data_IF_138335693217
#
_entry.id   IF_138335693217
#
_cell.length_a   1.000
_cell.length_b   1.000
_cell.length_c   1.000
_cell.angle_alpha   90.00
_cell.angle_beta   90.00
_cell.angle_gamma   90.00
#
_symmetry.space_group_name_H-M   'P 1'
#
loop_
_entity.id
_entity.type
_entity.pdbx_description
1 polymer ?
#
# COMPACT_ATOMS: atom_id res chain seq x y z
N UNK A 1 -15.17 51.57 -2.57
CA UNK A 1 -14.01 50.39 -2.29
C UNK A 1 -13.68 49.54 -3.52
N UNK A 2 -12.92 49.53 -4.15
CA UNK A 2 -12.42 49.15 -5.44
C UNK A 2 -10.78 48.25 -5.02
N UNK A 3 -10.75 47.30 -4.57
CA UNK A 3 -9.35 46.64 -4.61
C UNK A 3 -9.07 45.87 -6.13
N UNK A 4 -8.21 46.88 -6.80
CA UNK A 4 -7.59 46.06 -8.02
C UNK A 4 -6.04 45.23 -7.64
N UNK A 5 -6.42 44.33 -7.94
CA UNK A 5 -5.19 43.65 -8.40
C UNK A 5 -3.80 43.53 -8.71
N UNK A 6 -2.95 42.92 -7.79
CA UNK A 6 -2.02 42.89 -7.81
C UNK A 6 -1.38 41.09 -8.38
N UNK A 7 -1.49 41.44 -10.01
CA UNK A 7 -0.95 39.86 -10.71
C UNK A 7 -0.50 40.91 -11.79
N UNK A 8 1.09 40.88 -12.25
CA UNK A 8 1.64 40.72 -12.87
C UNK A 8 2.91 41.54 -12.19
N UNK A 9 3.87 41.15 -12.18
CA UNK A 9 5.45 41.35 -11.92
C UNK A 9 5.99 40.03 -11.54
N UNK A 10 7.28 39.96 -12.46
CA UNK A 10 7.97 39.03 -12.15
C UNK A 10 7.79 37.63 -13.39
N UNK A 11 7.51 37.71 -14.12
CA UNK A 11 7.61 36.66 -15.08
C UNK A 11 9.40 37.18 -15.36
N UNK A 12 10.54 35.97 -15.70
CA UNK A 12 11.59 36.10 -16.03
C UNK A 12 12.77 36.03 -14.73
N UNK A 13 12.90 34.85 -14.39
CA UNK A 13 14.33 34.01 -14.07
C UNK A 13 14.26 32.61 -14.33
N UNK A 14 14.29 32.38 -15.70
CA UNK A 14 14.98 31.46 -16.53
C UNK A 14 16.57 31.09 -16.21
N UNK A 15 16.85 29.76 -15.43
CA UNK A 15 18.38 29.69 -15.61
C UNK A 15 18.87 29.45 -14.24
N UNK A 16 19.43 28.17 -14.16
CA UNK A 16 20.34 27.52 -13.32
C UNK A 16 20.13 27.65 -11.72
N UNK A 17 19.99 26.71 -11.41
CA UNK A 17 21.29 25.60 -10.19
C UNK A 17 20.70 24.29 -10.65
N UNK A 18 20.87 23.45 -11.29
CA UNK A 18 21.16 22.00 -11.40
C UNK A 18 22.62 21.49 -10.84
N UNK A 19 22.66 21.67 -9.86
CA UNK A 19 24.25 20.81 -9.30
C UNK A 19 23.98 20.32 -7.81
N UNK A 20 24.00 19.07 -7.92
CA UNK A 20 25.09 18.06 -6.71
C UNK A 20 24.19 17.67 -5.44
N UNK A 21 23.32 16.15 -5.63
CA UNK A 21 23.14 15.67 -4.83
C UNK A 21 23.24 13.87 -5.39
N UNK A 22 24.45 13.68 -5.44
CA UNK A 22 25.14 12.56 -5.43
C UNK A 22 26.07 11.92 -4.37
N UNK A 23 25.44 11.31 -3.34
CA UNK A 23 25.63 11.18 -2.49
C UNK A 23 24.84 10.01 -1.40
N UNK A 24 25.35 8.81 -1.35
CA UNK A 24 26.02 7.80 -2.20
C UNK A 24 25.53 6.74 -1.16
N UNK A 25 25.66 5.50 -2.36
CA UNK A 25 25.58 4.19 -2.31
C UNK A 25 26.69 3.48 -1.45
N UNK A 26 26.52 3.45 -0.10
CA UNK A 26 26.93 2.81 1.04
C UNK A 26 26.18 0.86 0.38
N UNK A 27 27.67 0.70 -0.11
CA UNK A 27 27.18 -1.11 -0.53
C UNK A 27 27.44 -1.46 0.84
N UNK A 28 26.50 -1.93 1.78
CA UNK A 28 26.67 -2.80 2.50
C UNK A 28 26.46 -4.30 2.39
N UNK A 29 27.16 -4.95 1.79
CA UNK A 29 27.66 -6.19 1.75
C UNK A 29 28.04 -7.08 3.24
N UNK A 30 27.21 -7.09 3.81
CA UNK A 30 27.48 -8.34 4.74
C UNK A 30 27.67 -9.64 4.49
N UNK A 31 28.69 -10.34 4.34
CA UNK A 31 28.54 -12.17 3.91
C UNK A 31 27.88 -12.93 5.81
N UNK A 32 27.68 -13.98 4.60
CA UNK A 32 27.02 -14.82 5.22
C UNK A 32 25.89 -14.74 5.99
N UNK A 33 24.90 -16.08 5.81
CA UNK A 33 24.88 -17.60 5.38
C UNK A 33 23.66 -17.80 4.39
N UNK A 34 24.77 -18.83 4.03
CA UNK A 34 23.51 -19.79 3.09
C UNK A 34 22.54 -20.73 3.73
N UNK A 35 21.42 -19.73 3.41
CA UNK A 35 20.20 -21.19 3.30
C UNK A 35 19.01 -20.50 2.10
N UNK A 36 18.94 -20.61 1.10
CA UNK A 36 18.63 -19.92 -0.18
C UNK A 36 17.45 -21.44 -0.31
N UNK A 37 16.01 -21.55 0.64
CA UNK A 37 15.20 -22.27 0.98
C UNK A 37 14.16 -20.78 1.05
N UNK A 38 13.50 -20.22 -0.11
CA UNK A 38 12.52 -19.36 -0.15
C UNK A 38 11.55 -19.33 1.26
N UNK A 39 11.34 -18.32 2.24
CA UNK A 39 10.65 -18.68 2.88
C UNK A 39 11.30 -19.15 4.76
N UNK A 40 12.44 -20.14 4.52
CA UNK A 40 12.87 -20.76 5.78
C UNK A 40 13.27 -20.22 6.87
N UNK A 41 12.67 -20.20 7.85
CA UNK A 41 12.69 -19.27 8.76
C UNK A 41 13.05 -18.21 9.42
N UNK A 42 12.45 -16.95 8.55
CA UNK A 42 12.28 -15.53 9.37
C UNK A 42 10.67 -15.35 9.56
N UNK A 43 10.62 -14.63 10.47
CA UNK A 43 9.38 -13.85 10.51
C UNK A 43 9.56 -12.53 9.68
N UNK A 44 7.81 -12.09 9.30
CA UNK A 44 7.69 -11.05 8.36
C UNK A 44 6.92 -10.27 8.80
N UNK A 45 7.31 -8.58 9.07
CA UNK A 45 5.76 -7.72 9.29
C UNK A 45 5.01 -7.40 8.26
N UNK A 46 3.33 -7.78 8.41
CA UNK A 46 3.09 -7.57 7.02
C UNK A 46 1.67 -6.18 7.56
N UNK A 47 1.53 -5.85 6.96
CA UNK A 47 0.37 -4.49 7.07
C UNK A 47 -0.13 -4.72 5.62
N UNK A 48 -1.79 -5.26 5.73
CA UNK A 48 -2.86 -4.94 4.74
C UNK A 48 -3.17 -3.80 4.76
N UNK A 49 -3.55 -3.09 3.41
CA UNK A 49 -4.42 -1.59 2.93
C UNK A 49 -5.13 -2.00 2.20
N UNK A 50 -6.18 -0.69 2.25
CA UNK A 50 -7.48 -0.94 1.23
C UNK A 50 -7.52 0.52 1.08
N UNK A 51 -7.94 0.57 -0.31
CA UNK A 51 -7.44 2.57 -1.30
C UNK A 51 -8.72 2.27 -2.13
N UNK A 52 -9.96 2.83 -1.87
CA UNK A 52 -11.39 2.87 -2.63
C UNK A 52 -11.00 4.04 -3.42
N UNK A 53 -11.56 3.95 -4.45
CA UNK A 53 -12.12 5.35 -4.91
C UNK A 53 -12.81 6.76 -4.36
N UNK A 54 -12.66 7.88 -4.25
CA UNK A 54 -13.36 9.15 -3.80
C UNK A 54 -14.87 8.59 -3.68
N UNK A 55 -15.74 9.17 -2.81
CA UNK A 55 -17.55 8.49 -2.56
C UNK A 55 -17.52 6.92 -2.51
N UNK A 56 -16.77 6.33 -2.28
CA UNK A 56 -16.84 4.55 -1.95
C UNK A 56 -16.58 4.45 -0.44
N UNK A 57 -17.80 3.15 -0.46
CA UNK A 57 -17.37 3.16 1.44
C UNK A 57 -16.95 1.88 1.52
N UNK A 58 -15.86 1.59 2.11
CA UNK A 58 -14.66 -0.06 2.46
C UNK A 58 -15.71 -0.83 3.67
N UNK A 59 -16.04 -1.96 3.40
CA UNK A 59 -17.13 -2.22 4.23
C UNK A 59 -16.60 -3.83 5.29
N UNK A 60 -15.76 -4.41 4.58
CA UNK A 60 -15.29 -5.58 5.19
C UNK A 60 -14.07 -5.53 4.72
N UNK A 61 -13.03 -5.93 5.75
CA UNK A 61 -11.43 -6.38 5.46
C UNK A 61 -11.39 -8.26 5.91
N UNK A 62 -10.92 -8.85 5.00
CA UNK A 62 -10.49 -10.60 5.86
C UNK A 62 -9.09 -10.53 5.32
N UNK A 63 -8.16 -10.87 6.30
CA UNK A 63 -6.77 -10.63 5.96
C UNK A 63 -5.78 -11.67 7.01
N UNK A 64 -4.85 -11.78 6.55
CA UNK A 64 -4.27 -12.78 7.27
C UNK A 64 -2.93 -13.66 6.62
N UNK A 65 -2.33 -14.71 7.47
CA UNK A 65 -1.10 -15.41 6.92
C UNK A 65 -1.27 -16.40 7.52
N UNK A 66 -1.09 -17.72 6.33
CA UNK A 66 -1.24 -18.96 6.63
C UNK A 66 -2.36 -19.99 6.80
N UNK A 67 -3.86 -19.10 6.55
CA UNK A 67 -4.77 -19.30 6.94
C UNK A 67 -5.35 -19.31 8.37
N UNK A 68 -4.92 -18.18 8.41
CA UNK A 68 -5.10 -18.03 9.87
C UNK A 68 -5.77 -16.08 9.56
N UNK A 69 -7.06 -16.05 9.07
CA UNK A 69 -7.64 -14.68 8.64
C UNK A 69 -8.39 -14.09 9.78
N UNK A 70 -8.40 -13.35 9.85
CA UNK A 70 -8.80 -11.84 10.89
C UNK A 70 -9.64 -11.04 10.03
N UNK A 71 -11.36 -11.04 10.42
CA UNK A 71 -12.26 -10.07 9.64
C UNK A 71 -12.38 -9.07 10.70
N UNK A 72 -12.06 -7.83 10.04
CA UNK A 72 -12.30 -6.73 10.07
C UNK A 72 -13.97 -5.73 9.64
N UNK A 73 -14.88 -5.81 10.27
CA UNK A 73 -15.80 -5.14 9.77
C UNK A 73 -16.67 -3.63 10.29
N UNK A 74 -17.89 -3.38 9.97
CA UNK A 74 -18.29 -1.92 10.66
C UNK A 74 -17.18 -0.91 9.67
N UNK A 75 -16.44 -1.18 8.93
CA UNK A 75 -15.64 -0.61 8.35
C UNK A 75 -16.17 0.77 7.68
N UNK A 76 -15.80 2.22 7.50
CA UNK A 76 -16.14 3.10 6.80
C UNK A 76 -15.06 3.69 6.05
N UNK A 77 -15.68 4.64 5.36
CA UNK A 77 -14.83 5.44 4.41
C UNK A 77 -13.88 4.94 3.14
N UNK A 78 -13.09 5.24 2.31
CA UNK A 78 -12.11 5.44 1.39
C UNK A 78 -11.06 4.69 1.66
N UNK A 79 -10.22 4.55 2.58
CA UNK A 79 -9.10 3.83 2.91
C UNK A 79 -9.01 2.86 4.57
N UNK A 80 -8.64 1.77 4.48
CA UNK A 80 -8.08 1.55 5.73
C UNK A 80 -6.76 0.55 5.72
N UNK A 81 -6.64 0.79 6.60
CA UNK A 81 -5.29 -0.54 7.23
C UNK A 81 -5.11 -1.34 8.68
N UNK A 82 -4.68 -2.35 8.28
CA UNK A 82 -4.82 -3.31 9.54
C UNK A 82 -3.63 -2.89 10.01
N UNK A 83 -3.55 -3.47 11.50
CA UNK A 83 -2.65 -3.79 12.33
C UNK A 83 -1.48 -4.08 11.90
N UNK A 84 -0.19 -3.80 12.36
CA UNK A 84 1.19 -4.88 11.94
C UNK A 84 0.77 -6.36 12.43
N UNK A 85 1.22 -7.00 11.46
CA UNK A 85 0.80 -8.75 12.26
C UNK A 85 2.23 -9.14 12.07
N UNK A 86 2.70 -9.32 13.03
CA UNK A 86 4.29 -10.32 12.86
C UNK A 86 4.24 -11.54 12.38
N UNK A 87 4.40 -12.23 11.62
CA UNK A 87 4.16 -13.43 11.44
C UNK A 87 5.02 -14.67 12.28
N UNK A 88 4.94 -15.66 12.23
CA UNK A 88 5.60 -16.73 12.74
C UNK A 88 6.82 -17.17 11.83
N UNK A 89 8.09 -17.39 11.97
CA UNK A 89 9.29 -18.28 11.37
C UNK A 89 8.55 -19.25 10.21
N UNK A 90 9.44 -19.10 9.09
CA UNK A 90 8.78 -20.28 8.08
C UNK A 90 7.43 -19.68 7.24
N UNK A 91 6.85 -18.80 7.79
CA UNK A 91 5.15 -18.43 7.31
C UNK A 91 5.38 -18.61 5.87
N UNK A 92 4.45 -18.90 4.91
CA UNK A 92 4.15 -19.41 3.64
C UNK A 92 3.66 -18.55 3.07
N UNK A 93 2.47 -18.30 3.38
CA UNK A 93 1.79 -16.73 2.32
C UNK A 93 1.32 -15.74 3.56
N UNK A 94 0.94 -14.72 2.64
CA UNK A 94 -0.01 -13.33 3.19
C UNK A 94 -1.10 -12.83 1.98
N UNK A 95 -2.45 -13.10 2.76
CA UNK A 95 -3.95 -12.90 2.01
C UNK A 95 -4.51 -11.92 2.22
N UNK A 96 -5.46 -10.86 1.64
CA UNK A 96 -6.42 -10.24 1.84
C UNK A 96 -7.25 -10.02 0.47
N UNK A 97 -8.61 -10.11 1.17
CA UNK A 97 -9.83 -9.58 0.37
C UNK A 97 -10.15 -8.46 1.28
N UNK A 98 -10.81 -7.75 -0.01
CA UNK A 98 -12.01 -6.22 0.53
C UNK A 98 -12.97 -6.01 -0.25
N UNK A 99 -14.33 -5.84 0.69
CA UNK A 99 -15.18 -5.31 -0.30
C UNK A 99 -15.71 -3.73 0.60
N UNK A 100 -15.89 -3.50 -0.71
CA UNK A 100 -16.45 -1.55 -0.25
C UNK A 100 -17.60 -1.29 -1.68
N UNK A 101 -18.46 -0.55 -1.41
CA UNK A 101 -19.41 -0.04 -2.72
C UNK A 101 -18.85 1.64 -2.69
N UNK A 102 -19.07 1.91 -3.93
CA UNK A 102 -18.36 2.84 -4.90
C UNK A 102 -20.47 3.43 -5.19
N UNK A 103 -20.12 5.04 -5.87
CA UNK A 103 -21.29 5.60 -6.11
C UNK A 103 -21.68 4.99 -7.17
N UNK A 104 -20.59 4.57 -8.15
CA UNK A 104 -20.97 4.09 -10.12
C UNK A 104 -20.33 3.24 -10.29
N UNK A 105 -20.13 2.78 -11.78
CA UNK A 105 -20.00 1.59 -12.36
C UNK A 105 -18.16 1.54 -12.40
N UNK A 106 -17.61 3.09 -12.55
CA UNK A 106 -16.39 3.92 -12.61
C UNK A 106 -15.26 3.72 -10.90
N UNK A 107 -16.62 3.23 -10.10
CA UNK A 107 -15.64 3.02 -8.66
C UNK A 107 -14.50 2.30 -8.99
N UNK A 108 -13.40 2.30 -7.86
CA UNK A 108 -12.29 1.26 -8.03
C UNK A 108 -11.86 1.01 -6.80
N UNK A 109 -11.18 0.10 -6.22
CA UNK A 109 -10.72 -0.34 -5.00
C UNK A 109 -9.11 -1.07 -5.15
N UNK A 110 -8.57 -0.75 -4.76
CA UNK A 110 -7.13 -1.35 -4.69
C UNK A 110 -6.77 -2.23 -3.58
N UNK A 111 -6.27 -3.50 -3.17
CA UNK A 111 -5.60 -3.97 -1.95
C UNK A 111 -4.39 -4.09 -2.17
N UNK A 112 -3.80 -4.11 -0.91
CA UNK A 112 -2.45 -3.90 -1.23
C UNK A 112 -1.73 -5.01 0.15
N UNK A 113 -0.78 -5.77 -0.23
CA UNK A 113 -0.03 -6.40 1.12
C UNK A 113 1.44 -5.95 1.35
N UNK A 114 1.85 -5.22 2.34
CA UNK A 114 3.12 -4.21 2.98
C UNK A 114 3.85 -5.61 3.32
N UNK A 115 5.07 -6.09 2.87
CA UNK A 115 5.97 -7.09 3.33
C UNK A 115 7.24 -6.69 4.00
N UNK A 116 7.23 -6.49 5.73
CA UNK A 116 9.03 -5.26 6.20
C UNK A 116 9.14 -4.55 5.29
N UNK A 117 8.04 -3.80 5.05
CA UNK A 117 7.79 -2.16 5.31
C UNK A 117 7.73 -1.66 3.31
N UNK A 118 7.82 -2.75 2.88
CA UNK A 118 7.92 -2.99 1.32
C UNK A 118 6.08 -3.37 0.86
N UNK A 119 5.72 -2.49 -0.23
CA UNK A 119 5.07 -3.09 -1.03
C UNK A 119 5.00 -4.18 -2.02
N UNK A 120 4.50 -5.55 -1.40
CA UNK A 120 4.77 -6.95 -2.32
C UNK A 120 3.90 -7.03 -3.17
N UNK A 121 2.33 -6.83 -3.02
CA UNK A 121 1.39 -7.10 -3.99
C UNK A 121 0.44 -5.93 -3.83
N UNK A 122 -0.57 -5.74 -4.84
CA UNK A 122 -1.81 -5.09 -5.31
C UNK A 122 -2.43 -5.83 -5.96
N UNK A 123 -3.56 -5.69 -5.66
CA UNK A 123 -5.06 -6.18 -6.27
C UNK A 123 -6.26 -5.03 -6.27
N UNK A 124 -6.59 -5.11 -7.65
CA UNK A 124 -7.55 -4.27 -7.66
C UNK A 124 -9.32 -4.28 -8.33
N UNK A 125 -9.80 -3.93 -8.33
CA UNK A 125 -11.30 -4.10 -8.69
C UNK A 125 -11.52 -2.47 -9.45
N UNK A 126 -13.08 -3.10 -10.17
CA UNK A 126 -13.68 -1.64 -9.91
C UNK A 126 -15.24 -1.86 -10.83
N UNK A 127 -15.81 -1.17 -10.57
CA UNK A 127 -17.18 -1.70 -10.44
C UNK A 127 -18.10 -0.77 -9.44
N UNK A 128 -19.42 -0.69 -9.20
CA UNK A 128 -20.61 -0.17 -8.18
C UNK A 128 -20.10 -1.31 -6.86
N UNK A 129 -20.41 -2.22 -7.26
CA UNK A 129 -19.89 -3.07 -5.76
C UNK A 129 -18.41 -4.01 -6.07
N UNK A 130 -17.68 -3.33 -5.25
CA UNK A 130 -16.41 -3.79 -5.12
C UNK A 130 -15.83 -5.23 -4.34
N UNK A 131 -14.91 -5.77 -5.29
CA UNK A 131 -14.56 -6.99 -4.25
C UNK A 131 -12.87 -6.88 -4.99
N UNK A 132 -12.00 -6.78 -3.79
CA UNK A 132 -10.48 -6.56 -4.48
C UNK A 132 -9.72 -8.32 -3.80
N UNK A 133 -8.88 -8.35 -4.53
CA UNK A 133 -7.91 -9.65 -3.02
C UNK A 133 -6.78 -9.42 -3.50
N UNK A 134 -5.66 -9.84 -2.65
CA UNK A 134 -4.23 -10.13 -3.08
C UNK A 134 -4.28 -11.30 -2.59
N UNK A 135 -2.97 -11.72 -2.99
CA UNK A 135 -2.36 -13.41 -2.05
C UNK A 135 -0.44 -13.05 -2.39
N UNK A 136 0.70 -13.24 -1.65
CA UNK A 136 1.70 -13.32 -2.11
C UNK A 136 2.72 -14.27 -0.95
N UNK A 137 3.43 -15.08 -1.81
CA UNK A 137 4.25 -16.19 -0.91
C UNK A 137 5.81 -15.24 -0.71
N UNK A 138 5.66 -15.41 0.91
CA UNK A 138 7.01 -14.99 1.04
C UNK A 138 7.97 -15.15 0.74
#
# INVERSE_FOLDING_TARGET
MKKMSMNQLLRGAFIAVIATMLIGFTASCSKDDDDNVNGAGKSHKVVFKAIASSGSNIEVAVYGIDGNPTTATSLSGTTWSSPEVTSEPGAYNATVGVNAVGPDASATLKVQIWVDGELKKEGTSSGQYLSATASYTF
#
